data_IF_472487881292
#
_entry.id   IF_472487881292
#
_cell.length_a   1.000
_cell.length_b   1.000
_cell.length_c   1.000
_cell.angle_alpha   90.00
_cell.angle_beta   90.00
_cell.angle_gamma   90.00
#
_symmetry.space_group_name_H-M   'P 1'
#
loop_
_entity.id
_entity.type
_entity.pdbx_description
1 polymer ?
#
# COMPACT_ATOMS: atom_id res chain seq x y z
N UNK A 1 -27.65 -7.15 10.76
CA UNK A 1 -26.57 -5.44 10.84
C UNK A 1 -26.13 -5.77 12.62
N UNK A 2 -25.15 -6.38 13.38
CA UNK A 2 -24.92 -6.15 14.76
C UNK A 2 -24.10 -4.89 14.36
N UNK A 3 -24.63 -3.62 15.59
CA UNK A 3 -23.92 -2.49 15.49
C UNK A 3 -22.65 -2.90 16.79
N UNK A 4 -21.83 -3.18 15.95
CA UNK A 4 -20.63 -3.08 17.19
C UNK A 4 -20.44 -1.40 17.82
N UNK A 5 -20.95 -2.16 19.14
CA UNK A 5 -20.56 -1.21 20.26
C UNK A 5 -19.55 -0.02 20.18
N UNK A 6 -20.08 1.40 19.90
CA UNK A 6 -18.71 2.59 19.77
C UNK A 6 -17.54 2.41 20.55
N UNK A 7 -17.52 1.89 21.46
CA UNK A 7 -16.72 1.29 22.90
C UNK A 7 -15.66 0.38 22.34
N UNK A 8 -16.34 -0.56 21.90
CA UNK A 8 -15.69 -2.27 21.47
C UNK A 8 -14.47 -1.97 20.47
N UNK A 9 -15.15 -1.24 19.11
CA UNK A 9 -14.73 -0.56 18.02
C UNK A 9 -12.99 0.38 18.43
N UNK A 10 -13.09 1.40 20.06
CA UNK A 10 -12.27 2.08 20.12
C UNK A 10 -11.51 0.98 21.00
N UNK A 11 -11.32 0.27 21.49
CA UNK A 11 -10.49 -0.52 22.68
C UNK A 11 -9.68 -1.53 21.41
N UNK A 12 -10.57 -2.09 20.67
CA UNK A 12 -10.00 -3.15 19.21
C UNK A 12 -8.98 -1.92 18.50
N UNK A 13 -9.26 -1.37 18.26
CA UNK A 13 -8.35 0.18 17.26
C UNK A 13 -7.09 0.43 18.26
N UNK A 14 -7.18 0.73 19.43
CA UNK A 14 -6.37 1.11 20.59
C UNK A 14 -5.31 -0.19 20.30
N UNK A 15 -5.75 -1.32 20.74
CA UNK A 15 -5.05 -2.66 20.98
C UNK A 15 -4.09 -2.87 19.49
N UNK A 16 -4.74 -3.15 18.02
CA UNK A 16 -5.17 -2.96 17.27
C UNK A 16 -3.23 -2.16 16.93
N UNK A 17 -3.46 -0.83 17.01
CA UNK A 17 -2.50 -0.03 17.42
C UNK A 17 -1.46 0.32 17.92
N UNK A 18 -1.68 -0.51 19.08
CA UNK A 18 -0.57 -0.78 20.29
C UNK A 18 0.63 -2.07 20.02
N UNK A 19 -0.50 -3.16 19.46
CA UNK A 19 0.48 -4.59 18.69
C UNK A 19 1.28 -3.81 17.29
N UNK A 20 0.60 -2.80 16.27
CA UNK A 20 1.54 -3.02 15.42
C UNK A 20 2.66 -1.94 15.75
N UNK A 21 2.90 -0.95 17.19
CA UNK A 21 3.97 -0.27 17.20
C UNK A 21 5.25 -1.24 17.95
N UNK A 22 4.26 -2.43 19.07
CA UNK A 22 5.12 -3.09 19.48
C UNK A 22 6.02 -3.97 18.49
N UNK A 23 5.13 -4.51 17.15
CA UNK A 23 6.09 -5.09 16.06
C UNK A 23 6.98 -4.38 15.34
N UNK A 24 6.72 -2.92 15.23
CA UNK A 24 7.43 -2.30 15.12
C UNK A 24 8.82 -2.08 15.40
N UNK A 25 8.75 -1.68 16.49
CA UNK A 25 9.26 -1.46 17.48
C UNK A 25 10.69 -2.43 17.81
N UNK A 26 9.78 -3.56 17.18
CA UNK A 26 11.07 -5.12 17.09
C UNK A 26 11.47 -5.53 15.92
N UNK A 27 11.47 -4.62 15.28
CA UNK A 27 12.25 -4.42 13.27
C UNK A 27 10.92 -5.15 12.97
N UNK A 28 9.92 -5.57 12.63
CA UNK A 28 8.98 -6.27 12.11
C UNK A 28 8.64 -5.38 11.02
N UNK A 29 8.37 -5.80 9.55
CA UNK A 29 7.79 -5.10 8.66
C UNK A 29 6.64 -5.53 8.07
N UNK A 30 6.10 -6.77 8.41
CA UNK A 30 4.73 -7.41 7.50
C UNK A 30 4.32 -7.68 9.26
N UNK A 31 4.07 -7.52 10.40
CA UNK A 31 3.28 -8.49 11.84
C UNK A 31 2.11 -9.76 10.66
N UNK A 32 1.85 -9.72 9.88
CA UNK A 32 0.87 -11.14 9.53
C UNK A 32 1.89 -12.09 8.40
N UNK A 33 3.25 -11.74 8.32
CA UNK A 33 4.04 -12.79 7.81
C UNK A 33 4.74 -13.18 8.90
N UNK A 34 4.63 -12.32 9.86
CA UNK A 34 5.94 -13.07 11.19
C UNK A 34 4.24 -14.06 11.92
N UNK A 35 3.96 -14.77 11.67
CA UNK A 35 3.12 -16.06 11.88
C UNK A 35 3.56 -16.53 13.16
N UNK A 36 3.04 -16.19 14.71
CA UNK A 36 3.38 -16.25 15.80
C UNK A 36 3.70 -17.53 16.24
N UNK A 37 3.21 -18.33 15.41
CA UNK A 37 3.30 -20.17 15.50
C UNK A 37 4.50 -20.27 15.19
N UNK A 38 5.16 -19.56 14.12
CA UNK A 38 6.48 -19.95 13.28
C UNK A 38 7.20 -19.25 14.23
N UNK A 39 7.45 -18.52 14.69
CA UNK A 39 8.27 -17.58 15.83
C UNK A 39 8.52 -18.57 16.97
N UNK A 40 7.43 -19.03 17.94
CA UNK A 40 7.30 -19.99 18.64
C UNK A 40 7.81 -21.32 18.54
N UNK A 41 7.82 -22.01 17.25
CA UNK A 41 8.48 -23.18 16.86
C UNK A 41 9.69 -23.19 16.56
N UNK A 42 10.16 -21.60 16.33
CA UNK A 42 11.80 -21.60 16.36
C UNK A 42 12.77 -20.86 17.06
N UNK A 43 11.59 -21.33 18.48
CA UNK A 43 12.36 -20.52 19.61
C UNK A 43 12.89 -19.12 19.31
N UNK A 44 12.74 -18.08 18.68
CA UNK A 44 12.82 -17.22 18.85
C UNK A 44 14.48 -16.65 17.75
N UNK A 45 14.44 -17.89 17.35
CA UNK A 45 15.78 -17.58 15.82
C UNK A 45 14.93 -17.32 14.54
N UNK A 46 15.85 -15.99 14.00
CA UNK A 46 15.37 -15.68 13.14
C UNK A 46 15.95 -16.49 11.86
N UNK A 47 15.12 -16.96 10.69
CA UNK A 47 16.02 -17.87 9.51
C UNK A 47 16.17 -16.75 8.69
N UNK A 48 17.23 -17.03 7.93
CA UNK A 48 18.28 -15.95 6.87
C UNK A 48 17.43 -15.43 6.04
N UNK A 49 16.44 -16.48 5.59
CA UNK A 49 15.77 -16.09 4.61
C UNK A 49 14.83 -14.74 5.18
N UNK A 50 14.90 -14.41 6.19
CA UNK A 50 14.27 -13.31 6.83
C UNK A 50 15.27 -12.03 6.57
N UNK A 51 16.32 -11.99 6.59
CA UNK A 51 17.43 -10.75 6.63
C UNK A 51 16.55 -9.76 5.80
N UNK A 52 16.32 -9.84 4.80
CA UNK A 52 15.59 -9.03 3.20
C UNK A 52 14.03 -8.27 3.87
N UNK A 53 13.82 -8.80 5.44
CA UNK A 53 12.42 -8.28 6.09
C UNK A 53 13.10 -7.48 7.52
N UNK A 54 13.84 -7.71 7.99
CA UNK A 54 14.88 -7.04 9.48
C UNK A 54 14.98 -5.88 8.92
N UNK A 55 14.66 -4.77 9.85
CA UNK A 55 15.15 -3.51 9.92
C UNK A 55 15.74 -3.82 11.12
N UNK A 56 16.75 -2.38 11.44
CA UNK A 56 17.23 -2.16 12.89
C UNK A 56 16.38 -1.92 13.62
N UNK A 57 16.01 -2.78 14.41
CA UNK A 57 15.53 -2.26 15.95
C UNK A 57 15.53 -0.34 15.97
N UNK A 58 14.20 0.09 16.04
CA UNK A 58 14.20 1.42 16.50
C UNK A 58 14.78 1.89 17.87
N UNK A 59 16.27 2.27 18.32
CA UNK A 59 16.76 2.41 19.28
C UNK A 59 16.16 4.07 19.64
N UNK A 60 15.00 3.83 19.96
CA UNK A 60 13.70 4.68 20.62
C UNK A 60 13.16 3.99 22.11
N UNK A 61 13.67 5.26 23.43
CA UNK A 61 13.12 4.53 24.67
C UNK A 61 11.60 4.59 24.68
N UNK A 62 10.99 3.65 25.67
CA UNK A 62 9.88 3.37 25.69
C UNK A 62 8.74 4.68 25.74
N UNK A 63 9.58 5.50 26.35
CA UNK A 63 8.57 6.89 25.99
C UNK A 63 8.58 7.45 24.92
N UNK A 64 9.17 7.46 24.06
CA UNK A 64 9.27 7.98 22.98
C UNK A 64 8.20 7.43 22.11
N UNK A 65 8.53 5.70 22.13
CA UNK A 65 7.59 4.87 21.66
C UNK A 65 6.16 5.35 22.08
N UNK A 66 6.03 5.40 23.24
CA UNK A 66 4.21 5.97 23.81
C UNK A 66 3.91 7.15 23.32
N UNK A 67 4.79 8.33 22.97
CA UNK A 67 4.83 9.50 22.41
C UNK A 67 4.29 9.72 20.77
N UNK A 68 5.40 8.35 20.50
CA UNK A 68 4.82 8.12 19.07
C UNK A 68 3.34 7.59 18.69
N UNK A 69 2.45 6.52 19.51
CA UNK A 69 1.53 5.53 19.61
C UNK A 69 0.46 6.94 19.93
N UNK A 70 0.92 8.04 20.59
CA UNK A 70 -0.29 9.00 21.24
C UNK A 70 -0.51 9.66 20.34
N UNK A 71 0.58 10.13 19.65
CA UNK A 71 0.61 11.01 18.32
C UNK A 71 -0.35 10.33 17.33
N UNK A 72 0.22 9.46 16.85
CA UNK A 72 -0.54 8.27 15.93
C UNK A 72 -1.76 8.02 15.87
N UNK A 73 -2.33 7.88 17.02
CA UNK A 73 -3.73 7.86 16.96
C UNK A 73 -4.68 8.23 16.53
N UNK A 74 -4.54 9.96 16.96
CA UNK A 74 -5.19 10.82 16.67
C UNK A 74 -5.13 11.01 15.35
N UNK A 75 -4.57 11.45 14.68
CA UNK A 75 -3.21 11.67 13.23
C UNK A 75 -4.46 10.40 12.41
N UNK A 76 -4.78 9.21 12.32
CA UNK A 76 -4.71 8.12 12.35
C UNK A 76 -6.27 8.03 11.95
N UNK A 77 -7.22 8.69 13.32
CA UNK A 77 -8.53 8.88 13.14
C UNK A 77 -8.79 10.23 12.30
N UNK A 78 -7.82 11.53 11.96
CA UNK A 78 -8.12 12.33 11.58
C UNK A 78 -8.11 11.98 9.71
N UNK A 79 -7.48 11.02 9.57
CA UNK A 79 -7.10 10.87 8.55
C UNK A 79 -8.25 9.96 7.56
N UNK A 80 -8.60 8.98 8.74
CA UNK A 80 -9.77 7.93 8.48
C UNK A 80 -11.28 8.88 8.55
N UNK A 81 -11.13 9.61 9.20
CA UNK A 81 -12.40 10.74 8.92
C UNK A 81 -12.53 11.51 7.85
N UNK A 82 -11.25 12.07 7.23
CA UNK A 82 -10.77 12.81 5.78
C UNK A 82 -11.29 11.63 4.77
N UNK A 83 -10.45 10.41 4.56
CA UNK A 83 -10.72 9.70 3.67
C UNK A 83 -12.52 9.31 3.73
N UNK A 84 -13.36 8.91 4.68
CA UNK A 84 -14.57 9.00 5.14
C UNK A 84 -15.37 10.58 4.19
N UNK A 85 -14.84 11.16 4.23
CA UNK A 85 -15.69 12.82 4.25
C UNK A 85 -15.37 12.89 2.55
N UNK A 86 -14.12 12.32 1.97
CA UNK A 86 -14.20 12.07 0.59
C UNK A 86 -14.73 11.07 -0.24
N UNK A 87 -15.13 10.31 0.37
CA UNK A 87 -15.63 9.10 0.29
C UNK A 87 -17.45 9.65 0.24
N UNK A 88 -17.93 10.23 1.21
CA UNK A 88 -19.00 10.94 1.42
C UNK A 88 -19.23 11.80 0.20
N UNK A 89 -18.46 12.37 -0.04
CA UNK A 89 -18.57 13.50 -1.13
C UNK A 89 -18.51 13.00 -2.54
N UNK A 90 -17.73 12.34 -2.81
CA UNK A 90 -17.46 11.13 -3.93
C UNK A 90 -16.36 11.98 -5.10
N UNK A 91 -15.34 12.64 -4.21
CA UNK A 91 -14.19 12.95 -4.93
C UNK A 91 -13.60 12.26 -6.16
N UNK A 92 -13.46 10.94 -6.18
CA UNK A 92 -13.55 9.67 -6.38
C UNK A 92 -14.52 9.51 -7.60
N UNK A 93 -15.32 9.95 -8.24
CA UNK A 93 -16.54 10.05 -9.40
C UNK A 93 -15.84 11.24 -10.38
N UNK A 94 -15.22 12.23 -9.87
CA UNK A 94 -14.72 13.79 -10.27
C UNK A 94 -14.07 13.04 -11.81
N UNK A 95 -14.37 14.14 -12.53
CA UNK A 95 -13.19 13.94 -13.63
C UNK A 95 -11.98 13.87 -13.66
N UNK A 96 -10.98 12.59 -14.41
CA UNK A 96 -9.52 13.19 -13.81
C UNK A 96 -9.07 13.90 -13.63
N UNK A 97 -9.25 14.96 -14.79
CA UNK A 97 -8.56 16.48 -14.45
C UNK A 97 -8.46 17.12 -13.51
N UNK A 98 -9.62 17.08 -12.53
CA UNK A 98 -9.83 17.36 -11.05
C UNK A 98 -9.29 16.54 -9.36
N UNK A 99 -9.58 15.14 -10.22
CA UNK A 99 -9.58 13.77 -8.99
C UNK A 99 -7.81 13.89 -8.57
N UNK A 100 -7.26 13.80 -9.75
CA UNK A 100 -5.70 13.58 -9.89
C UNK A 100 -4.96 14.56 -9.12
N UNK A 101 -4.84 15.68 -9.72
CA UNK A 101 -4.03 16.92 -8.78
C UNK A 101 -4.75 17.04 -7.47
N UNK A 102 -5.90 16.91 -7.12
CA UNK A 102 -6.78 16.80 -5.64
C UNK A 102 -5.80 15.62 -4.80
N UNK A 103 -5.64 14.34 -5.53
CA UNK A 103 -5.56 13.31 -4.52
C UNK A 103 -4.08 13.44 -4.46
N UNK A 104 -3.24 13.86 -5.59
CA UNK A 104 -1.67 14.21 -5.26
C UNK A 104 -1.17 15.13 -4.36
N UNK A 105 -2.36 16.41 -4.47
CA UNK A 105 -2.11 17.29 -3.05
C UNK A 105 -2.25 16.66 -1.87
N UNK A 106 -3.69 16.16 -1.88
CA UNK A 106 -3.21 15.19 -0.31
C UNK A 106 -2.49 14.35 0.29
N UNK A 107 -2.05 13.11 -0.82
CA UNK A 107 -1.16 12.36 -0.93
C UNK A 107 0.57 13.18 -0.17
N UNK A 108 0.81 14.47 -0.87
CA UNK A 108 1.84 14.99 -0.94
C UNK A 108 2.23 15.98 0.37
N UNK A 109 0.80 16.72 0.70
CA UNK A 109 1.00 16.98 2.17
C UNK A 109 0.47 15.50 3.27
N UNK A 110 0.21 14.70 3.28
CA UNK A 110 0.33 14.10 3.96
C UNK A 110 1.73 13.59 4.21
N UNK A 111 2.32 12.65 3.37
CA UNK A 111 3.97 12.76 3.19
C UNK A 111 4.70 13.85 4.17
N UNK A 112 4.39 14.90 3.66
CA UNK A 112 5.46 16.26 4.83
C UNK A 112 5.28 16.12 6.18
N UNK A 113 4.05 15.72 5.96
CA UNK A 113 3.77 16.03 7.60
C UNK A 113 3.99 14.66 8.12
N UNK A 114 4.58 13.71 7.83
CA UNK A 114 5.18 12.38 8.04
C UNK A 114 6.59 12.69 8.12
N UNK A 115 7.04 14.31 7.69
CA UNK A 115 9.24 14.16 7.39
C UNK A 115 9.00 13.55 5.67
N UNK A 116 8.64 13.29 5.54
CA UNK A 116 8.80 12.52 3.84
C UNK A 116 8.50 13.87 2.82
N UNK A 117 10.20 13.62 2.09
CA UNK A 117 9.90 14.79 1.15
C UNK A 117 10.43 13.51 -0.11
N UNK A 118 9.43 13.53 -1.28
CA UNK A 118 9.46 13.12 -2.39
C UNK A 118 10.47 13.68 -3.25
N UNK A 119 11.32 13.07 -3.99
CA UNK A 119 11.86 13.59 -5.28
C UNK A 119 12.11 13.03 -6.76
N UNK A 120 11.84 13.55 -7.38
CA UNK A 120 12.03 12.93 -8.95
C UNK A 120 13.65 12.82 -9.63
N UNK A 121 13.92 12.15 -10.08
CA UNK A 121 15.28 12.28 -11.26
C UNK A 121 15.05 11.31 -12.33
N UNK A 122 15.58 12.07 -13.05
CA UNK A 122 15.79 11.56 -14.61
C UNK A 122 14.12 12.13 -15.18
N UNK A 123 13.95 11.91 -16.39
CA UNK A 123 12.97 12.28 -17.67
C UNK A 123 11.98 11.12 -17.56
N UNK A 124 10.44 11.45 -17.56
CA UNK A 124 9.27 10.34 -17.58
C UNK A 124 9.29 10.03 -19.13
N UNK A 125 9.34 8.74 -19.45
CA UNK A 125 8.47 8.67 -20.61
C UNK A 125 7.60 8.87 -20.81
N UNK A 126 7.15 9.11 -22.10
CA UNK A 126 5.48 8.75 -22.66
C UNK A 126 4.64 7.43 -21.83
N UNK A 127 3.63 7.63 -21.31
CA UNK A 127 2.80 6.62 -20.65
C UNK A 127 2.51 5.37 -21.72
N UNK A 128 2.51 6.09 -22.89
CA UNK A 128 2.18 4.78 -24.41
C UNK A 128 3.41 4.32 -24.69
N UNK A 129 4.32 4.49 -24.14
CA UNK A 129 5.86 3.96 -24.60
C UNK A 129 6.51 3.15 -23.22
N UNK A 130 5.70 3.32 -22.06
CA UNK A 130 6.03 2.93 -20.64
C UNK A 130 5.01 2.31 -20.05
N UNK A 131 3.64 1.29 -20.94
CA UNK A 131 2.73 1.20 -19.96
C UNK A 131 2.68 0.42 -18.40
N UNK A 132 3.89 0.25 -17.89
CA UNK A 132 3.93 -0.50 -16.58
C UNK A 132 5.30 -0.13 -16.06
N UNK A 133 4.80 0.04 -14.67
CA UNK A 133 6.20 0.84 -14.00
C UNK A 133 6.24 -0.45 -12.92
N UNK A 134 7.63 -0.43 -12.83
CA UNK A 134 8.17 -1.81 -11.80
C UNK A 134 9.23 -1.28 -10.91
N UNK A 135 8.59 -0.78 -9.65
CA UNK A 135 9.37 -0.40 -8.75
C UNK A 135 10.06 -1.59 -7.43
N UNK A 136 10.66 -1.35 -6.98
CA UNK A 136 11.03 -1.91 -5.75
C UNK A 136 9.73 -1.62 -4.35
N UNK A 137 9.43 -2.64 -3.55
CA UNK A 137 8.45 -2.38 -2.86
C UNK A 137 8.86 -2.81 -1.17
N UNK A 138 9.09 -1.47 -0.52
CA UNK A 138 9.14 -0.68 0.83
C UNK A 138 8.83 -0.34 1.94
N UNK A 139 7.74 -0.22 1.29
CA UNK A 139 6.71 0.36 2.40
C UNK A 139 5.20 0.44 1.94
N UNK A 140 3.95 0.33 2.72
CA UNK A 140 2.93 1.18 2.26
C UNK A 140 2.79 2.40 1.92
N UNK A 141 4.11 3.33 2.38
CA UNK A 141 4.08 4.14 1.45
C UNK A 141 3.80 4.45 0.08
N UNK A 142 4.98 3.51 -0.35
CA UNK A 142 5.37 3.32 -1.70
C UNK A 142 3.85 3.98 -2.75
N UNK A 143 2.70 3.92 -2.18
CA UNK A 143 1.45 3.78 -2.83
C UNK A 143 1.24 5.43 -3.03
N UNK A 144 1.72 6.19 -2.08
CA UNK A 144 1.08 7.39 -1.49
C UNK A 144 2.29 8.27 -1.83
N UNK A 145 3.64 7.60 -2.42
CA UNK A 145 4.44 8.39 -3.26
C UNK A 145 4.36 8.28 -4.56
N UNK A 146 4.11 7.33 -5.50
CA UNK A 146 3.57 7.50 -6.45
C UNK A 146 2.55 8.05 -6.57
N UNK A 147 1.17 8.29 -6.34
CA UNK A 147 0.18 9.54 -6.26
C UNK A 147 0.41 10.69 -5.73
N UNK A 148 1.74 10.96 -5.06
CA UNK A 148 1.86 12.52 -4.89
C UNK A 148 2.35 13.45 -5.48
N UNK A 149 2.52 12.60 -6.87
CA UNK A 149 3.31 13.48 -7.94
C UNK A 149 2.00 13.69 -9.06
N UNK A 150 1.07 13.60 -8.64
CA UNK A 150 0.22 13.56 -9.75
C UNK A 150 0.16 12.89 -11.52
N UNK A 151 1.04 11.53 -11.35
CA UNK A 151 1.06 10.73 -12.01
C UNK A 151 -0.27 9.45 -12.20
N UNK A 152 -0.65 9.29 -13.46
CA UNK A 152 -2.06 8.74 -13.55
C UNK A 152 -1.24 7.47 -13.36
N UNK A 153 -1.41 6.52 -12.32
CA UNK A 153 -0.94 5.15 -11.66
C UNK A 153 -2.66 4.65 -11.26
N UNK A 154 -1.78 3.32 -11.72
CA UNK A 154 -2.89 2.15 -10.85
C UNK A 154 -2.15 1.28 -10.73
N UNK A 155 -2.34 0.36 -9.48
CA UNK A 155 -1.93 -0.91 -8.78
C UNK A 155 -2.52 -1.96 -8.72
N UNK A 156 -1.84 -3.44 -9.05
CA UNK A 156 -2.53 -4.68 -8.59
C UNK A 156 -2.39 -4.67 -7.31
N UNK A 157 -3.38 -5.14 -6.93
CA UNK A 157 -4.07 -5.21 -5.48
C UNK A 157 -4.45 -6.27 -5.20
N UNK A 158 -5.04 -6.57 -3.78
CA UNK A 158 -5.65 -7.92 -3.27
C UNK A 158 -7.33 -7.39 -3.52
N UNK A 159 -7.78 -8.87 -4.05
CA UNK A 159 -9.40 -8.61 -3.93
C UNK A 159 -9.93 -7.94 -2.61
N UNK A 160 -9.64 -8.50 -1.71
CA UNK A 160 -9.97 -7.94 -0.14
C UNK A 160 -10.17 -5.98 -0.66
N UNK A 161 -9.36 -5.66 -1.13
CA UNK A 161 -8.59 -3.81 -1.02
C UNK A 161 -9.82 -3.38 -1.37
N UNK A 162 -10.52 -4.20 -2.75
CA UNK A 162 -12.21 -3.89 -3.36
C UNK A 162 -12.95 -3.46 -2.28
N UNK A 163 -13.33 -4.05 -1.14
CA UNK A 163 -14.72 -3.92 0.00
C UNK A 163 -14.24 -3.00 1.10
N UNK A 164 -12.70 -2.05 1.06
CA UNK A 164 -12.25 -0.86 1.98
C UNK A 164 -12.86 -0.08 1.44
N UNK A 165 -13.70 0.48 2.03
CA UNK A 165 -14.60 2.21 2.08
C UNK A 165 -13.47 3.03 1.26
N UNK A 166 -14.16 3.71 0.42
CA UNK A 166 -12.99 4.84 0.09
C UNK A 166 -11.54 4.28 -0.39
N UNK A 167 -11.22 3.76 -0.38
CA UNK A 167 -9.92 2.56 -0.69
C UNK A 167 -10.27 1.94 -2.05
N UNK A 168 -11.01 1.37 -1.52
CA UNK A 168 -11.46 0.68 -3.05
C UNK A 168 -12.04 1.36 -4.27
N UNK A 169 -12.77 2.66 -3.75
CA UNK A 169 -13.38 3.04 -4.79
C UNK A 169 -12.27 4.09 -5.27
N UNK A 170 -11.18 4.56 -4.80
CA UNK A 170 -10.03 5.08 -5.48
C UNK A 170 -9.08 4.45 -5.78
N UNK A 171 -8.99 3.40 -5.78
CA UNK A 171 -8.00 1.85 -6.38
C UNK A 171 -8.67 1.81 -7.45
N UNK A 172 -10.43 1.41 -7.74
CA UNK A 172 -11.32 1.07 -8.79
C UNK A 172 -11.35 2.71 -9.87
N UNK A 173 -11.54 3.68 -9.43
CA UNK A 173 -11.45 4.91 -10.62
C UNK A 173 -10.20 5.14 -10.85
N UNK A 174 -8.57 5.07 -10.71
CA UNK A 174 -7.35 4.66 -10.95
C UNK A 174 -7.10 3.48 -11.60
N UNK A 175 -8.55 2.50 -11.82
CA UNK A 175 -8.32 1.46 -12.68
C UNK A 175 -7.22 0.45 -12.04
N UNK A 176 -7.20 0.17 -10.77
CA UNK A 176 -6.00 -1.09 -10.49
C UNK A 176 -6.72 -2.05 -10.65
N UNK A 177 -5.80 -3.19 -10.68
CA UNK A 177 -6.10 -4.69 -11.36
C UNK A 177 -6.20 -5.56 -9.49
N UNK A 178 -7.24 -5.85 -9.44
CA UNK A 178 -7.48 -7.03 -8.32
C UNK A 178 -7.47 -8.35 -8.48
N UNK A 179 -6.05 -8.69 -7.89
CA UNK A 179 -5.65 -10.30 -7.56
C UNK A 179 -6.14 -10.87 -6.43
N UNK A 180 -6.41 -12.24 -6.75
CA UNK A 180 -6.49 -13.30 -6.06
C UNK A 180 -5.34 -14.24 -5.78
N UNK A 181 -4.76 -14.36 -4.51
CA UNK A 181 -3.34 -14.98 -4.25
C UNK A 181 -3.51 -16.28 -4.39
N UNK A 182 -4.57 -16.85 -4.73
CA UNK A 182 -4.62 -18.36 -4.87
C UNK A 182 -4.19 -19.34 -5.64
N UNK A 183 -3.48 -20.61 -5.92
CA UNK A 183 -2.88 -21.45 -6.53
C UNK A 183 -3.71 -21.50 -7.81
N UNK A 184 -4.76 -21.19 -8.06
CA UNK A 184 -5.85 -21.82 -8.86
C UNK A 184 -5.36 -20.76 -10.24
N UNK A 185 -4.76 -21.99 -10.94
CA UNK A 185 -4.09 -21.77 -12.72
C UNK A 185 -5.06 -20.85 -13.21
N UNK A 186 -6.58 -21.26 -12.95
CA UNK A 186 -7.67 -20.11 -14.01
C UNK A 186 -7.76 -18.51 -13.35
N UNK A 187 -7.43 -18.82 -12.14
CA UNK A 187 -7.52 -17.12 -11.42
C UNK A 187 -6.42 -16.37 -12.00
N UNK A 188 -5.28 -17.16 -11.79
CA UNK A 188 -3.80 -16.62 -12.91
C UNK A 188 -4.13 -16.06 -14.25
N UNK A 189 -4.70 -17.41 -15.21
CA UNK A 189 -4.61 -16.72 -16.32
C UNK A 189 -5.80 -15.64 -16.74
N UNK A 190 -7.03 -15.51 -15.63
CA UNK A 190 -7.81 -14.40 -15.89
C UNK A 190 -6.79 -13.36 -15.52
N UNK A 191 -6.55 -13.00 -14.34
CA UNK A 191 -5.46 -12.15 -13.93
C UNK A 191 -4.53 -11.29 -14.95
N UNK A 192 -3.66 -12.56 -15.67
CA UNK A 192 -3.10 -12.20 -16.86
C UNK A 192 -3.57 -11.28 -17.77
N UNK A 193 -4.40 -12.09 -18.52
CA UNK A 193 -5.90 -11.33 -19.02
C UNK A 193 -6.31 -9.78 -18.93
N UNK A 194 -6.25 -9.85 -17.84
CA UNK A 194 -6.66 -8.42 -17.31
C UNK A 194 -5.23 -7.14 -16.89
N UNK A 195 -4.40 -7.72 -17.03
CA UNK A 195 -3.01 -6.90 -17.17
C UNK A 195 -3.05 -6.61 -18.51
N UNK A 196 -2.72 -7.92 -19.53
CA UNK A 196 -2.48 -7.53 -20.54
C UNK A 196 -3.19 -6.60 -21.24
N UNK A 197 -4.73 -6.62 -20.99
CA UNK A 197 -5.66 -5.53 -21.85
C UNK A 197 -5.51 -4.11 -20.81
N UNK A 198 -5.17 -3.64 -19.62
CA UNK A 198 -4.67 -2.95 -18.90
C UNK A 198 -3.29 -2.24 -19.96
N UNK A 199 -2.25 -2.56 -19.87
CA UNK A 199 -1.10 -2.65 -20.68
C UNK A 199 -1.53 -1.83 -22.28
N UNK A 200 -2.59 -2.44 -22.51
CA UNK A 200 -2.46 -2.41 -23.90
C UNK A 200 -3.38 -1.25 -24.11
N UNK A 201 -4.74 -0.69 -23.35
CA UNK A 201 -5.22 0.18 -23.09
C UNK A 201 -4.51 1.41 -22.71
N UNK A 202 -3.77 1.22 -22.34
CA UNK A 202 -2.66 2.32 -21.80
C UNK A 202 -1.30 3.12 -23.55
N UNK A 203 -1.13 1.44 -24.06
CA UNK A 203 -0.19 1.98 -25.50
C UNK A 203 -1.32 2.73 -26.10
N UNK A 204 -2.70 2.14 -26.18
CA UNK A 204 -3.02 2.95 -27.25
C UNK A 204 -3.96 4.09 -27.03
N UNK A 205 -3.59 4.44 -25.74
CA UNK A 205 -3.90 6.03 -25.39
C UNK A 205 -5.72 5.86 -24.95
N UNK A 206 -5.95 4.76 -24.44
CA UNK A 206 -7.84 4.58 -24.21
C UNK A 206 -7.57 4.65 -22.69
N UNK A 207 -6.31 4.59 -22.11
CA UNK A 207 -6.10 4.52 -20.77
C UNK A 207 -4.86 5.49 -20.37
N UNK A 208 -5.22 6.77 -19.89
CA UNK A 208 -3.64 6.89 -19.34
C UNK A 208 -3.10 6.72 -18.01
N UNK A 209 -3.76 5.62 -17.12
CA UNK A 209 -3.18 4.81 -15.84
C UNK A 209 -2.23 3.90 -16.13
N UNK A 210 -1.44 3.90 -16.00
CA UNK A 210 0.00 2.99 -15.95
C UNK A 210 -0.26 2.35 -15.15
N UNK A 211 0.39 1.14 -15.41
CA UNK A 211 0.38 -0.18 -14.25
C UNK A 211 1.54 -0.38 -13.65
N UNK A 212 1.15 -0.63 -12.59
CA UNK A 212 2.34 -0.69 -11.26
C UNK A 212 1.92 -1.86 -10.84
N UNK A 213 3.65 -2.37 -10.88
CA UNK A 213 3.53 -3.52 -10.10
C UNK A 213 4.87 -3.98 -9.33
N UNK A 214 4.38 -4.17 -8.02
CA UNK A 214 5.28 -4.55 -7.33
C UNK A 214 5.67 -6.06 -7.24
N UNK A 215 6.70 -6.39 -8.06
CA UNK A 215 6.81 -7.89 -8.66
C UNK A 215 7.28 -8.30 -7.58
N UNK A 216 8.15 -7.98 -6.35
CA UNK A 216 8.22 -8.76 -4.91
C UNK A 216 7.04 -9.21 -4.27
N UNK A 217 6.00 -8.72 -4.86
CA UNK A 217 4.90 -9.46 -4.05
C UNK A 217 4.48 -8.94 -2.91
N UNK A 218 5.52 -8.75 -1.87
CA UNK A 218 5.36 -7.94 -0.73
C UNK A 218 6.61 -6.59 -0.31
N UNK A 219 6.50 -5.96 0.58
CA UNK A 219 7.47 -5.16 1.39
C UNK A 219 8.64 -5.69 2.09
N UNK A 220 10.07 -5.27 1.49
CA UNK A 220 11.33 -5.47 2.22
C UNK A 220 11.98 -4.31 2.95
N UNK A 221 12.97 -3.91 3.67
CA UNK A 221 13.74 -3.86 4.11
C UNK A 221 14.24 -2.51 3.46
N UNK A 222 14.66 -2.53 2.44
CA UNK A 222 15.01 -1.90 0.92
C UNK A 222 16.77 -2.02 0.99
N UNK A 223 17.49 -3.02 2.17
CA UNK A 223 18.71 -2.98 1.41
C UNK A 223 18.96 -3.70 -0.12
N UNK A 224 18.24 -4.36 0.00
CA UNK A 224 18.46 -5.03 -1.32
C UNK A 224 17.25 -5.58 -2.10
N UNK A 225 17.39 -5.77 -3.68
CA UNK A 225 16.07 -6.30 -4.10
C UNK A 225 15.28 -7.38 -3.17
N UNK A 226 14.44 -8.22 -3.71
CA UNK A 226 13.86 -9.59 -3.61
C UNK A 226 13.58 -10.02 -4.80
N UNK A 227 13.33 -11.49 -4.59
CA UNK A 227 13.35 -12.19 -6.27
C UNK A 227 11.53 -11.65 -7.04
N UNK A 228 11.71 -11.49 -8.36
CA UNK A 228 10.61 -10.66 -8.83
C UNK A 228 9.73 -12.22 -9.46
N UNK A 229 8.45 -11.98 -9.23
CA UNK A 229 7.22 -12.90 -9.81
C UNK A 229 7.05 -12.53 -11.08
N UNK A 230 7.45 -13.73 -11.81
CA UNK A 230 7.70 -13.92 -13.49
C UNK A 230 5.79 -13.41 -13.30
N UNK A 231 4.91 -14.01 -12.78
CA UNK A 231 3.66 -13.63 -13.07
C UNK A 231 2.73 -12.50 -13.84
N UNK A 232 3.55 -11.20 -13.30
CA UNK A 232 2.68 -10.28 -13.88
C UNK A 232 3.59 -9.92 -15.63
N UNK A 233 4.62 -10.44 -15.89
CA UNK A 233 5.06 -10.26 -17.24
C UNK A 233 5.50 -11.68 -17.56
N UNK A 234 4.94 -12.51 -17.89
CA UNK A 234 4.82 -13.81 -18.56
C UNK A 234 3.49 -13.29 -19.96
#
# INVERSE_FOLDING_TARGET
MPWIVPSLFGLAYLLLTALCVYNVYNGYVDAMKCDTRRITNMLGRVPEDWAAFLRPSLDVGLPSLMLLAVSVVPFKLVVVVLFHIAGVVGLYTLPTSIFLPLLSFFCDVFLKFLGITVREKGERLPSTDTPTIVPNHVSYFDILVMLSRSHPVSFVAKKAVAAYPVIGDIATSLGSVYVDRTKDPEERDQTMGIIEKKQRSVMESRSRYQLCVFAEGTTSNGTCLMHYHDGAFD
#
